data_IF_212893154188
#
_entry.id   IF_212893154188
#
_cell.length_a   1.000
_cell.length_b   1.000
_cell.length_c   1.000
_cell.angle_alpha   90.00
_cell.angle_beta   90.00
_cell.angle_gamma   90.00
#
_symmetry.space_group_name_H-M   'P 1'
#
loop_
_entity.id
_entity.type
_entity.pdbx_description
1 polymer ?
#
# COMPACT_ATOMS: atom_id res chain seq x y z
N UNK A 1 -63.78 -0.17 -20.21
CA UNK A 1 -63.38 0.24 -18.83
C UNK A 1 -61.91 -0.62 -18.36
N UNK A 2 -61.00 0.26 -18.60
CA UNK A 2 -59.46 -0.79 -18.31
C UNK A 2 -58.89 0.27 -16.99
N UNK A 3 -58.60 -0.33 -15.93
CA UNK A 3 -58.33 0.28 -14.37
C UNK A 3 -57.00 -0.08 -14.65
N UNK A 4 -55.98 1.20 -14.92
CA UNK A 4 -54.45 1.66 -15.19
C UNK A 4 -53.87 1.04 -13.70
N UNK A 5 -53.34 0.39 -13.18
CA UNK A 5 -52.65 0.17 -11.75
C UNK A 5 -51.52 1.04 -11.92
N UNK A 6 -51.20 2.33 -11.14
CA UNK A 6 -49.98 3.17 -10.77
C UNK A 6 -49.05 2.25 -10.35
N UNK A 7 -47.97 1.43 -10.65
CA UNK A 7 -47.00 0.72 -10.02
C UNK A 7 -46.36 2.31 -9.61
N UNK A 8 -46.06 2.02 -8.12
CA UNK A 8 -45.29 2.79 -7.57
C UNK A 8 -43.95 3.27 -7.87
N UNK A 9 -43.31 4.34 -8.48
CA UNK A 9 -41.59 4.66 -9.22
C UNK A 9 -40.60 4.30 -7.51
N UNK A 10 -39.76 3.27 -7.81
CA UNK A 10 -38.57 3.02 -6.53
C UNK A 10 -38.03 4.48 -6.11
N UNK A 11 -38.58 4.46 -5.15
CA UNK A 11 -37.69 5.61 -4.04
C UNK A 11 -36.24 5.41 -4.34
N UNK A 12 -35.72 6.44 -5.13
CA UNK A 12 -33.94 6.36 -4.71
C UNK A 12 -33.87 6.90 -3.53
N UNK A 13 -33.02 5.63 -2.89
CA UNK A 13 -33.04 5.87 -1.22
C UNK A 13 -31.42 6.72 -1.58
N UNK A 14 -31.85 8.19 -0.96
CA UNK A 14 -30.66 8.99 -1.08
C UNK A 14 -29.44 8.34 -0.42
N UNK A 15 -28.51 7.79 -1.17
CA UNK A 15 -27.29 7.58 -0.41
C UNK A 15 -26.65 8.57 0.47
N UNK A 16 -27.04 8.66 2.07
CA UNK A 16 -26.18 9.81 2.73
C UNK A 16 -25.12 9.23 2.44
N UNK A 17 -24.40 10.40 2.63
CA UNK A 17 -22.70 10.23 2.35
C UNK A 17 -22.05 10.03 3.89
N UNK A 18 -21.61 8.87 4.19
CA UNK A 18 -20.98 8.09 5.12
C UNK A 18 -20.01 9.35 5.39
N UNK A 19 -19.78 9.61 6.80
CA UNK A 19 -19.11 10.75 7.68
C UNK A 19 -17.30 9.69 7.07
N UNK A 20 -16.52 10.14 6.65
CA UNK A 20 -15.67 8.94 6.43
C UNK A 20 -14.99 8.92 7.82
N UNK A 21 -14.97 9.14 8.95
CA UNK A 21 -14.18 9.30 9.95
C UNK A 21 -15.09 8.49 11.29
N UNK A 22 -16.47 8.31 10.60
CA UNK A 22 -17.44 7.16 11.01
C UNK A 22 -16.36 6.03 11.73
N UNK A 23 -16.88 5.56 12.83
CA UNK A 23 -16.27 3.87 13.11
C UNK A 23 -16.88 3.13 12.13
N UNK A 24 -16.22 1.83 11.66
CA UNK A 24 -17.09 0.96 11.02
C UNK A 24 -17.32 0.36 12.05
N UNK A 25 -18.15 -0.75 11.87
CA UNK A 25 -18.72 -1.83 13.17
C UNK A 25 -17.44 -2.96 13.18
N UNK A 26 -17.23 -2.68 14.82
CA UNK A 26 -16.08 -3.77 14.99
C UNK A 26 -17.05 -5.27 15.58
N UNK A 27 -17.86 -5.30 15.49
CA UNK A 27 -18.68 -6.62 15.87
C UNK A 27 -18.48 -8.09 14.65
N UNK A 28 -18.99 -9.17 14.54
CA UNK A 28 -18.47 -10.10 13.73
C UNK A 28 -19.54 -9.69 12.72
N UNK A 29 -19.11 -9.86 11.64
CA UNK A 29 -19.59 -9.59 10.37
C UNK A 29 -20.68 -10.19 10.16
N UNK A 30 -21.67 -9.94 10.00
CA UNK A 30 -22.67 -11.29 9.60
C UNK A 30 -23.09 -11.98 8.46
N UNK A 31 -21.98 -11.55 7.53
CA UNK A 31 -21.67 -12.74 6.44
C UNK A 31 -20.44 -13.32 6.50
N UNK A 32 -20.32 -14.13 5.47
CA UNK A 32 -18.76 -14.76 5.42
C UNK A 32 -17.84 -14.63 4.25
N UNK A 33 -16.67 -14.34 4.19
CA UNK A 33 -15.96 -14.82 2.82
C UNK A 33 -16.43 -15.36 1.69
N UNK A 34 -17.18 -16.38 1.80
CA UNK A 34 -18.25 -17.40 0.75
C UNK A 34 -19.30 -16.29 -0.02
N UNK A 35 -19.50 -15.81 1.20
CA UNK A 35 -20.95 -14.95 0.66
C UNK A 35 -20.10 -13.75 -0.32
N UNK A 36 -19.16 -13.16 0.05
CA UNK A 36 -18.24 -11.94 -0.53
C UNK A 36 -17.64 -12.78 -1.88
N UNK A 37 -17.49 -13.84 -2.05
CA UNK A 37 -16.71 -14.25 -3.51
C UNK A 37 -17.86 -15.02 -4.21
N UNK A 38 -19.08 -15.38 -3.79
CA UNK A 38 -20.35 -15.48 -4.55
C UNK A 38 -21.04 -14.21 -5.03
N UNK A 39 -20.99 -13.33 -4.47
CA UNK A 39 -21.67 -12.01 -5.07
C UNK A 39 -20.22 -11.43 -6.03
N UNK A 40 -19.00 -11.83 -6.31
CA UNK A 40 -18.12 -11.32 -7.41
C UNK A 40 -18.51 -11.94 -8.77
N UNK A 41 -18.29 -11.28 -10.33
CA UNK A 41 -18.63 -12.34 -11.08
C UNK A 41 -17.51 -13.36 -11.77
N UNK A 42 -17.68 -14.53 -12.21
CA UNK A 42 -16.63 -15.40 -11.79
C UNK A 42 -15.70 -15.25 -12.71
N UNK A 43 -15.92 -14.65 -13.83
CA UNK A 43 -14.59 -13.94 -14.95
C UNK A 43 -13.35 -12.90 -14.23
N UNK A 44 -13.68 -12.21 -12.83
CA UNK A 44 -12.85 -11.21 -12.15
C UNK A 44 -11.92 -12.34 -11.40
N UNK A 45 -12.28 -13.77 -11.15
CA UNK A 45 -11.22 -14.74 -10.61
C UNK A 45 -10.43 -15.39 -11.87
N UNK A 46 -10.54 -14.74 -13.17
CA UNK A 46 -9.76 -15.73 -14.28
C UNK A 46 -8.41 -14.39 -14.42
N UNK A 47 -7.71 -15.13 -14.02
CA UNK A 47 -6.05 -14.51 -14.48
C UNK A 47 -5.78 -14.67 -16.13
N UNK A 48 -5.30 -13.68 -16.68
CA UNK A 48 -5.05 -13.09 -18.42
C UNK A 48 -3.47 -13.05 -18.34
N UNK A 49 -2.34 -14.14 -18.23
CA UNK A 49 -1.43 -13.54 -19.09
C UNK A 49 -0.93 -12.40 -20.20
N UNK A 50 -1.52 -12.56 -20.88
CA UNK A 50 -1.54 -11.95 -22.17
C UNK A 50 -1.85 -10.25 -21.81
N UNK A 51 -3.06 -10.34 -20.82
CA UNK A 51 -3.72 -9.12 -20.45
C UNK A 51 -2.86 -7.98 -19.77
N UNK A 52 -2.47 -9.38 -18.46
CA UNK A 52 -1.17 -8.67 -17.63
C UNK A 52 -0.04 -8.18 -18.27
N UNK A 53 0.62 -8.73 -19.36
CA UNK A 53 1.66 -8.78 -20.00
C UNK A 53 1.59 -7.00 -20.67
N UNK A 54 0.46 -7.01 -21.00
CA UNK A 54 0.22 -5.99 -21.86
C UNK A 54 0.19 -4.22 -20.94
N UNK A 55 -0.59 -4.52 -19.44
CA UNK A 55 0.05 -3.83 -18.69
C UNK A 55 1.44 -3.06 -18.34
N UNK A 56 1.96 -4.39 -18.37
CA UNK A 56 3.43 -4.59 -17.85
C UNK A 56 4.37 -3.60 -18.67
N UNK A 57 4.17 -4.10 -20.11
CA UNK A 57 5.24 -3.81 -21.54
C UNK A 57 3.96 -1.64 -21.39
N UNK A 58 3.18 -1.50 -21.25
CA UNK A 58 2.95 0.09 -21.12
C UNK A 58 3.22 0.74 -20.53
N UNK A 59 3.71 0.40 -19.34
CA UNK A 59 4.34 1.14 -17.92
C UNK A 59 6.35 0.48 -18.56
N UNK A 60 6.53 -0.38 -18.97
CA UNK A 60 7.78 -0.17 -19.49
C UNK A 60 8.18 0.75 -20.63
N UNK A 61 7.18 1.10 -21.51
CA UNK A 61 7.31 1.37 -22.37
C UNK A 61 7.42 2.96 -22.20
N UNK A 62 6.19 3.54 -21.18
CA UNK A 62 6.34 5.04 -20.63
C UNK A 62 7.42 5.18 -19.77
N UNK A 63 7.88 3.99 -19.04
CA UNK A 63 9.37 4.25 -18.50
C UNK A 63 10.54 4.81 -19.13
N UNK A 64 10.48 3.77 -20.31
CA UNK A 64 11.78 4.26 -21.19
C UNK A 64 11.72 5.39 -22.06
N UNK A 65 10.16 6.01 -22.59
CA UNK A 65 9.95 7.37 -23.04
C UNK A 65 10.60 8.09 -22.52
N UNK A 66 10.03 7.98 -20.93
CA UNK A 66 10.41 9.64 -20.11
C UNK A 66 11.80 9.79 -19.81
N UNK A 67 12.63 8.38 -19.43
CA UNK A 67 13.98 8.57 -19.32
C UNK A 67 14.61 8.95 -20.49
N UNK A 68 14.40 8.20 -21.76
CA UNK A 68 14.87 8.79 -23.19
C UNK A 68 14.49 10.02 -23.32
N UNK A 69 13.18 11.10 -23.34
CA UNK A 69 13.21 12.32 -23.29
C UNK A 69 14.00 13.17 -22.22
N UNK A 70 14.81 12.70 -20.96
CA UNK A 70 15.40 13.30 -20.21
C UNK A 70 16.75 13.29 -20.43
N UNK A 71 16.79 12.14 -21.02
CA UNK A 71 18.57 12.08 -21.18
C UNK A 71 19.28 12.50 -22.76
N UNK A 72 18.04 12.41 -23.46
CA UNK A 72 18.47 13.03 -24.69
C UNK A 72 18.12 14.93 -25.27
N UNK A 73 17.01 14.81 -24.59
CA UNK A 73 16.83 16.67 -24.81
C UNK A 73 16.78 17.38 -23.25
N UNK A 74 16.53 17.11 -22.33
CA UNK A 74 17.05 17.90 -20.98
C UNK A 74 18.30 19.12 -21.96
N UNK A 75 19.52 18.41 -21.18
CA UNK A 75 20.69 19.25 -21.83
C UNK A 75 20.68 20.44 -22.93
N UNK A 76 19.59 20.27 -24.08
CA UNK A 76 19.55 21.19 -24.45
C UNK A 76 18.46 22.50 -24.21
N UNK A 77 17.98 22.30 -23.57
CA UNK A 77 17.07 22.62 -22.34
C UNK A 77 17.34 24.39 -22.29
N UNK A 78 17.38 25.71 -22.65
CA UNK A 78 17.45 26.50 -21.46
C UNK A 78 17.73 26.70 -19.89
N UNK A 79 18.77 27.37 -19.23
CA UNK A 79 18.83 26.99 -17.46
C UNK A 79 17.52 27.08 -16.76
N UNK A 80 16.68 28.35 -17.41
CA UNK A 80 15.21 28.47 -16.56
C UNK A 80 14.46 27.15 -16.56
N UNK A 81 14.15 26.27 -17.84
CA UNK A 81 13.68 25.40 -18.52
C UNK A 81 13.73 24.33 -18.16
N UNK A 82 15.33 23.88 -17.72
CA UNK A 82 15.24 22.54 -17.28
C UNK A 82 15.10 23.00 -15.69
N UNK A 83 15.45 23.39 -14.87
CA UNK A 83 15.04 23.46 -13.47
C UNK A 83 13.54 23.11 -13.46
N UNK A 84 12.83 23.26 -14.29
CA UNK A 84 11.36 22.57 -13.97
C UNK A 84 11.08 21.24 -15.33
N UNK A 85 11.38 21.09 -15.36
CA UNK A 85 11.64 19.88 -16.84
C UNK A 85 11.96 18.67 -15.39
N UNK A 86 13.49 18.65 -14.89
CA UNK A 86 14.24 17.22 -14.28
C UNK A 86 13.02 17.28 -13.12
N UNK A 87 11.93 17.95 -12.22
CA UNK A 87 11.29 18.04 -11.16
C UNK A 87 9.88 17.09 -11.98
N UNK A 88 9.35 17.47 -13.17
CA UNK A 88 8.27 16.85 -13.52
C UNK A 88 8.78 15.78 -14.38
N UNK A 89 10.07 15.56 -14.85
CA UNK A 89 10.37 14.27 -15.31
C UNK A 89 10.08 13.06 -13.74
N UNK A 90 10.86 13.52 -12.59
CA UNK A 90 11.18 12.90 -11.31
C UNK A 90 9.62 12.12 -10.70
N UNK A 91 8.60 13.39 -10.70
CA UNK A 91 7.20 13.23 -10.54
C UNK A 91 6.64 12.26 -11.35
N UNK A 92 6.73 12.03 -12.68
CA UNK A 92 6.24 11.81 -13.65
C UNK A 92 6.35 9.92 -13.39
N UNK A 93 7.99 10.01 -13.93
CA UNK A 93 9.16 8.77 -13.44
C UNK A 93 9.03 8.27 -12.60
N UNK A 94 8.27 8.55 -11.21
CA UNK A 94 8.31 7.92 -10.01
C UNK A 94 6.89 7.35 -9.79
N UNK A 95 5.99 7.89 -10.33
CA UNK A 95 4.58 7.43 -10.36
C UNK A 95 4.59 6.08 -11.64
N UNK A 96 5.29 6.10 -12.83
CA UNK A 96 5.22 4.84 -13.52
C UNK A 96 5.95 3.77 -13.01
N UNK A 97 7.15 4.19 -12.24
CA UNK A 97 7.80 3.38 -11.63
C UNK A 97 6.97 2.73 -10.31
N UNK A 98 6.26 3.39 -10.05
CA UNK A 98 5.73 3.08 -8.81
C UNK A 98 4.28 2.23 -9.24
N UNK A 99 3.82 2.21 -10.67
CA UNK A 99 3.06 1.15 -11.26
C UNK A 99 3.56 -0.11 -11.32
N UNK A 100 4.82 -0.19 -11.99
CA UNK A 100 5.53 -1.31 -11.98
C UNK A 100 5.96 -1.97 -10.71
N UNK A 101 6.28 -0.95 -9.60
CA UNK A 101 5.97 -1.97 -8.35
C UNK A 101 4.53 -2.20 -8.65
N UNK A 102 3.57 -1.68 -8.73
CA UNK A 102 2.61 -2.53 -8.35
C UNK A 102 2.01 -3.75 -9.12
N UNK A 103 2.38 -4.00 -10.09
CA UNK A 103 2.96 -4.97 -11.02
C UNK A 103 3.64 -6.32 -10.45
N UNK A 104 4.90 -5.64 -9.75
CA UNK A 104 5.82 -6.71 -9.76
C UNK A 104 4.72 -7.06 -7.69
N UNK A 105 4.27 -6.30 -7.08
CA UNK A 105 3.22 -6.86 -6.25
C UNK A 105 2.36 -7.62 -6.34
N UNK A 106 1.35 -7.47 -7.41
CA UNK A 106 0.25 -8.69 -8.03
C UNK A 106 1.18 -10.02 -8.25
N UNK A 107 2.40 -10.04 -9.00
CA UNK A 107 3.04 -10.83 -8.88
C UNK A 107 2.90 -11.57 -7.48
N UNK A 108 3.37 -10.93 -6.76
CA UNK A 108 3.60 -11.07 -5.47
C UNK A 108 2.92 -12.23 -4.41
N UNK A 109 1.03 -12.12 -4.99
CA UNK A 109 -0.21 -12.31 -5.14
C UNK A 109 -0.16 -13.76 -5.68
N UNK A 110 -0.13 -13.47 -6.52
CA UNK A 110 -0.31 -14.80 -7.90
C UNK A 110 -1.00 -14.09 -8.46
N UNK A 111 -1.38 -13.03 -8.87
CA UNK A 111 -3.02 -12.87 -9.58
C UNK A 111 -2.28 -12.00 -10.90
N UNK A 112 -1.07 -11.81 -11.06
CA UNK A 112 -0.47 -11.75 -12.53
C UNK A 112 -0.43 -12.88 -13.58
N UNK A 113 -0.68 -14.02 -13.04
CA UNK A 113 -0.77 -15.40 -13.74
C UNK A 113 -0.75 -16.77 -13.02
N UNK A 114 -1.59 -17.49 -13.92
CA UNK A 114 -2.00 -18.86 -13.30
C UNK A 114 -0.38 -19.40 -13.15
N UNK A 115 0.75 -18.78 -13.65
CA UNK A 115 2.34 -19.87 -13.26
C UNK A 115 2.87 -19.09 -12.30
N UNK A 116 3.09 -20.05 -11.47
CA UNK A 116 4.30 -19.10 -10.04
C UNK A 116 5.62 -18.66 -10.46
N UNK A 117 6.15 -19.48 -11.16
CA UNK A 117 7.18 -19.19 -11.78
C UNK A 117 7.45 -17.56 -12.50
N UNK A 118 6.14 -17.55 -13.78
CA UNK A 118 6.37 -16.25 -14.16
C UNK A 118 6.34 -15.28 -13.12
N UNK A 119 4.99 -15.63 -12.03
CA UNK A 119 4.77 -14.35 -11.26
C UNK A 119 6.26 -14.16 -10.62
N UNK A 120 7.23 -15.26 -9.83
CA UNK A 120 8.13 -15.09 -9.43
C UNK A 120 9.09 -14.39 -10.04
N UNK A 121 9.34 -14.60 -11.21
CA UNK A 121 10.46 -14.14 -12.42
C UNK A 121 10.21 -13.12 -12.47
N UNK A 122 8.92 -12.45 -12.78
CA UNK A 122 8.29 -10.88 -13.27
C UNK A 122 8.48 -10.31 -11.86
N UNK A 123 7.87 -10.29 -10.74
CA UNK A 123 8.23 -9.80 -9.28
C UNK A 123 9.75 -9.17 -9.06
N UNK A 124 10.60 -10.36 -9.50
CA UNK A 124 11.73 -10.80 -8.90
C UNK A 124 12.37 -9.47 -9.71
N UNK A 125 12.43 -9.51 -10.65
CA UNK A 125 12.90 -8.44 -11.53
C UNK A 125 12.69 -7.06 -11.23
N UNK A 126 11.35 -7.05 -11.52
CA UNK A 126 10.78 -5.67 -10.80
C UNK A 126 10.91 -4.86 -9.99
N UNK A 127 10.73 -5.61 -8.98
CA UNK A 127 11.20 -5.15 -7.41
C UNK A 127 12.62 -4.98 -7.04
N UNK A 128 13.83 -6.14 -7.88
CA UNK A 128 15.03 -6.12 -7.96
C UNK A 128 15.49 -4.36 -8.32
N UNK A 129 15.16 -3.96 -9.75
CA UNK A 129 15.21 -2.93 -10.51
C UNK A 129 14.75 -1.79 -9.45
N UNK A 130 13.89 -1.79 -8.21
CA UNK A 130 13.54 -0.52 -7.76
C UNK A 130 14.01 -1.03 -6.46
N UNK A 131 15.21 -1.75 -6.08
CA UNK A 131 16.03 -1.88 -4.89
C UNK A 131 14.78 -2.28 -3.98
N UNK A 132 13.95 -3.48 -3.79
CA UNK A 132 13.00 -3.93 -3.13
C UNK A 132 13.62 -5.68 -3.29
N UNK A 133 13.62 -6.34 -2.10
CA UNK A 133 13.96 -7.59 -2.10
C UNK A 133 12.54 -8.48 -1.82
N UNK A 134 12.17 -9.06 -3.28
CA UNK A 134 11.05 -9.13 -3.69
C UNK A 134 10.54 -11.04 -2.89
N UNK A 135 11.20 -11.43 -2.83
CA UNK A 135 10.90 -12.48 -1.98
C UNK A 135 10.65 -12.42 -0.26
N UNK A 136 11.68 -11.76 0.10
CA UNK A 136 11.33 -10.92 1.59
C UNK A 136 10.55 -10.36 1.68
N UNK A 137 10.05 -9.22 1.00
CA UNK A 137 8.51 -8.96 1.09
C UNK A 137 7.50 -9.47 0.77
N UNK A 138 7.67 -10.20 -0.39
CA UNK A 138 6.46 -11.05 -0.68
C UNK A 138 6.00 -11.78 0.29
N UNK A 139 6.90 -12.75 1.41
CA UNK A 139 6.37 -13.67 2.68
C UNK A 139 6.30 -12.34 3.49
N UNK A 140 6.47 -11.61 4.31
CA UNK A 140 6.52 -10.91 5.42
C UNK A 140 4.60 -10.06 4.31
N UNK A 141 4.15 -9.48 3.26
CA UNK A 141 3.18 -9.18 2.90
C UNK A 141 2.11 -10.07 2.60
N UNK A 142 2.26 -11.20 2.16
CA UNK A 142 1.72 -12.46 2.59
C UNK A 142 1.22 -12.74 4.29
N UNK A 143 1.93 -12.33 5.00
CA UNK A 143 1.78 -12.78 6.57
C UNK A 143 0.98 -11.34 6.89
N UNK A 144 1.25 -10.26 6.50
CA UNK A 144 0.34 -9.18 6.41
C UNK A 144 -1.01 -9.22 5.79
N UNK A 145 -1.79 -9.74 4.84
CA UNK A 145 -2.77 -10.21 4.65
C UNK A 145 -3.31 -11.20 5.32
N UNK A 146 -2.24 -12.25 5.85
CA UNK A 146 -3.26 -13.41 6.63
C UNK A 146 -3.29 -12.40 8.21
N UNK A 147 -2.83 -11.83 8.88
CA UNK A 147 -3.18 -11.21 10.25
C UNK A 147 -2.91 -9.62 10.08
N UNK A 148 -3.93 -8.85 9.15
CA UNK A 148 -4.44 -7.73 9.06
C UNK A 148 -4.86 -7.27 10.23
N UNK A 149 -4.23 -6.34 10.86
CA UNK A 149 -5.16 -5.37 11.81
C UNK A 149 -4.57 -5.95 12.77
N UNK A 150 -4.11 -7.49 13.12
CA UNK A 150 -3.78 -8.30 14.57
C UNK A 150 -2.55 -7.20 15.50
N UNK A 151 -3.00 -7.00 16.27
CA UNK A 151 -1.88 -6.27 17.33
C UNK A 151 -0.36 -7.11 17.60
N UNK A 152 -0.51 -8.30 17.65
CA UNK A 152 0.45 -9.48 18.23
C UNK A 152 0.82 -9.93 16.82
N UNK A 153 0.48 -10.09 15.55
CA UNK A 153 0.85 -11.09 14.23
C UNK A 153 0.96 -10.28 13.13
N UNK A 154 0.36 -9.35 12.61
CA UNK A 154 0.66 -8.38 12.03
C UNK A 154 2.00 -8.30 11.46
N UNK A 155 2.57 -8.21 10.22
CA UNK A 155 4.35 -7.89 9.55
C UNK A 155 4.45 -6.71 9.67
N UNK A 156 3.46 -6.25 8.95
CA UNK A 156 3.67 -4.60 7.59
C UNK A 156 3.67 -3.24 8.67
N UNK A 157 2.65 -2.94 9.30
CA UNK A 157 1.77 -2.07 10.14
C UNK A 157 1.48 -2.33 11.54
N UNK A 158 2.02 -2.33 12.66
CA UNK A 158 1.52 -2.72 13.59
C UNK A 158 1.63 -1.12 14.25
N UNK A 159 0.49 -0.39 14.63
CA UNK A 159 0.10 0.51 16.18
C UNK A 159 1.10 0.42 17.36
N UNK A 160 1.33 1.32 17.51
CA UNK A 160 2.07 1.68 19.01
C UNK A 160 0.63 1.65 19.98
N UNK A 161 0.50 0.97 20.91
CA UNK A 161 0.06 1.22 22.13
C UNK A 161 0.04 2.35 22.81
N UNK A 162 -0.67 2.61 23.39
CA UNK A 162 -0.25 3.69 24.67
C UNK A 162 1.02 3.99 25.21
N UNK A 163 2.04 4.53 24.64
CA UNK A 163 3.30 4.67 25.33
C UNK A 163 3.56 5.65 25.43
N UNK A 164 3.90 6.29 27.35
CA UNK A 164 4.56 7.22 27.65
C UNK A 164 5.45 8.00 26.15
N UNK A 165 4.90 9.03 25.52
CA UNK A 165 6.03 10.09 25.17
C UNK A 165 7.18 10.47 25.49
N UNK A 166 8.73 10.00 25.21
CA UNK A 166 9.20 10.87 25.74
C UNK A 166 9.62 12.02 25.52
N UNK A 167 10.17 12.95 26.16
CA UNK A 167 10.03 14.15 26.22
C UNK A 167 9.95 14.70 24.76
N UNK A 168 11.44 14.31 24.05
CA UNK A 168 11.90 14.81 22.70
C UNK A 168 11.01 14.58 21.89
N UNK A 169 10.08 13.30 22.18
CA UNK A 169 8.85 12.66 20.74
C UNK A 169 8.17 13.98 20.81
N UNK A 170 7.27 14.33 21.95
CA UNK A 170 6.77 15.71 22.16
C UNK A 170 7.25 16.95 21.34
N UNK A 171 8.14 17.28 21.36
CA UNK A 171 8.86 17.81 20.32
C UNK A 171 8.16 17.99 18.71
N UNK A 172 8.52 16.85 18.34
CA UNK A 172 8.43 16.48 16.67
C UNK A 172 6.48 16.39 16.86
N UNK A 173 5.75 15.68 17.73
CA UNK A 173 4.47 15.91 17.71
C UNK A 173 3.79 16.94 17.78
N UNK A 174 4.58 17.80 18.32
CA UNK A 174 3.64 18.50 19.25
C UNK A 174 3.61 20.02 18.24
N UNK A 175 3.87 20.19 17.32
CA UNK A 175 4.55 22.18 16.53
C UNK A 175 4.09 21.35 14.47
N UNK A 176 4.06 21.89 14.31
CA UNK A 176 3.97 21.76 12.74
C UNK A 176 4.67 21.58 12.32
N UNK A 177 6.04 21.98 12.18
CA UNK A 177 7.09 21.84 11.46
C UNK A 177 7.54 20.20 11.88
N UNK A 178 7.63 20.35 13.07
CA UNK A 178 7.77 18.79 13.61
C UNK A 178 7.51 17.44 12.86
N UNK A 179 6.21 17.78 12.28
CA UNK A 179 5.64 16.80 11.76
C UNK A 179 5.43 16.61 10.46
N UNK A 180 5.52 17.82 9.75
CA UNK A 180 6.34 17.99 8.72
C UNK A 180 7.68 17.33 8.15
N UNK A 181 8.09 17.53 9.09
CA UNK A 181 9.69 16.75 9.06
C UNK A 181 9.73 14.94 9.39
N UNK A 182 8.59 14.52 10.36
CA UNK A 182 8.28 13.35 10.97
C UNK A 182 7.94 13.12 9.14
N UNK A 183 6.66 13.37 8.31
CA UNK A 183 6.23 13.31 7.29
C UNK A 183 7.31 13.02 6.25
N UNK A 184 7.53 14.36 6.21
CA UNK A 184 8.94 14.01 4.77
C UNK A 184 9.99 12.61 5.03
N UNK A 185 10.57 12.26 6.36
CA UNK A 185 11.39 11.54 6.77
C UNK A 185 10.66 10.30 6.29
N UNK A 186 9.34 10.35 6.94
CA UNK A 186 8.25 8.91 6.46
C UNK A 186 8.43 8.21 5.29
N UNK A 187 8.51 9.65 4.61
CA UNK A 187 7.73 9.34 3.03
C UNK A 187 8.98 8.84 2.21
N UNK A 188 10.35 9.38 2.20
CA UNK A 188 11.67 9.23 2.16
C UNK A 188 12.84 8.06 2.39
N UNK A 189 12.46 7.78 4.45
CA UNK A 189 13.34 6.63 4.31
C UNK A 189 12.59 5.85 5.14
N UNK A 190 11.20 5.86 5.21
CA UNK A 190 10.17 5.05 5.83
C UNK A 190 10.30 3.30 5.00
N UNK A 191 10.07 2.93 3.79
CA UNK A 191 10.53 1.87 3.27
C UNK A 191 12.16 1.53 3.47
N UNK A 192 12.85 2.39 2.91
CA UNK A 192 14.38 1.55 2.81
C UNK A 192 14.52 1.08 4.50
N UNK A 193 14.09 1.87 5.64
CA UNK A 193 14.49 1.35 6.93
C UNK A 193 13.58 0.28 7.42
N UNK A 194 12.46 0.17 6.78
CA UNK A 194 11.22 -1.31 7.02
C UNK A 194 12.24 -2.07 6.21
N UNK A 195 12.97 -2.37 5.11
CA UNK A 195 13.67 -3.18 4.62
C UNK A 195 15.08 -3.80 5.62
N UNK A 196 15.89 -3.01 6.13
CA UNK A 196 16.58 -2.72 6.47
C UNK A 196 16.65 -3.03 8.33
N UNK A 197 15.64 -2.34 8.80
CA UNK A 197 15.96 -2.64 10.29
C UNK A 197 14.09 -2.77 11.16
N UNK A 198 13.20 -3.42 9.71
CA UNK A 198 11.62 -3.54 10.17
C UNK A 198 10.81 -2.31 10.69
N UNK A 199 11.42 -1.20 10.84
CA UNK A 199 10.68 0.15 11.34
C UNK A 199 9.34 -0.11 11.79
N UNK A 200 8.63 0.20 11.93
CA UNK A 200 6.63 -0.08 12.03
C UNK A 200 6.51 -1.43 11.71
N UNK A 201 7.28 -2.29 11.43
CA UNK A 201 6.62 -3.73 10.84
C UNK A 201 6.64 -4.42 12.62
N UNK A 202 6.21 -5.86 12.66
CA UNK A 202 6.22 -6.42 13.93
C UNK A 202 7.47 -6.55 14.67
N UNK A 203 7.06 -6.05 16.03
CA UNK A 203 8.68 -6.45 17.14
C UNK A 203 8.76 -7.69 17.36
N UNK A 204 10.00 -7.90 17.01
CA UNK A 204 10.43 -9.25 17.67
C UNK A 204 11.81 -9.04 18.69
N UNK A 205 12.25 -10.05 19.38
CA UNK A 205 12.83 -10.49 20.89
C UNK A 205 14.32 -10.15 20.11
N UNK A 206 14.65 -10.38 18.60
CA UNK A 206 15.76 -10.35 17.85
C UNK A 206 15.82 -8.84 16.85
N UNK A 207 16.84 -8.39 16.40
CA UNK A 207 16.82 -8.06 15.44
C UNK A 207 16.08 -8.57 14.32
N UNK A 208 15.60 -7.56 13.78
CA UNK A 208 14.67 -8.61 12.56
C UNK A 208 14.91 -7.24 11.07
N UNK A 209 15.37 -7.67 10.35
CA UNK A 209 15.56 -7.30 8.65
C UNK A 209 15.08 -7.97 7.65
N UNK A 210 15.04 -7.83 6.22
CA UNK A 210 14.13 -7.85 5.25
C UNK A 210 15.37 -8.62 4.66
N UNK A 211 16.68 -8.16 4.55
CA UNK A 211 17.97 -8.62 4.21
C UNK A 211 18.75 -9.93 5.21
N UNK A 212 18.28 -10.38 6.40
CA UNK A 212 19.12 -11.45 6.81
C UNK A 212 18.30 -12.69 6.58
N UNK A 213 18.93 -13.57 5.92
CA UNK A 213 17.68 -14.47 5.67
C UNK A 213 17.83 -15.65 7.28
N UNK A 214 18.16 -15.61 7.93
CA UNK A 214 18.09 -15.86 9.44
C UNK A 214 17.11 -14.72 10.24
N UNK A 215 16.50 -13.81 9.79
CA UNK A 215 15.70 -12.90 10.74
C UNK A 215 14.59 -13.71 10.95
N UNK A 216 13.46 -13.13 12.26
CA UNK A 216 13.17 -13.73 12.75
C UNK A 216 11.55 -13.67 12.06
N UNK A 217 11.98 -13.11 11.00
CA UNK A 217 10.32 -13.04 10.10
C UNK A 217 10.31 -13.78 9.30
N UNK A 218 11.45 -15.12 9.26
CA UNK A 218 11.44 -15.90 8.02
C UNK A 218 11.42 -17.30 8.55
N UNK A 219 11.27 -18.42 8.13
CA UNK A 219 11.29 -19.72 8.36
C UNK A 219 12.32 -20.22 7.51
N UNK A 220 12.85 -21.70 8.05
CA UNK A 220 14.32 -22.16 7.63
C UNK A 220 13.70 -22.65 5.45
N UNK A 221 12.66 -22.70 5.42
CA UNK A 221 11.83 -23.15 4.21
C UNK A 221 12.25 -21.74 3.00
N UNK A 222 12.26 -20.95 3.76
CA UNK A 222 12.25 -19.16 3.05
C UNK A 222 13.79 -19.27 2.70
N UNK A 223 14.58 -19.10 3.44
CA UNK A 223 16.14 -18.48 3.21
C UNK A 223 16.57 -18.52 2.31
N UNK A 224 16.45 -19.37 1.02
CA UNK A 224 17.29 -19.49 -0.06
C UNK A 224 16.52 -18.47 -0.56
N UNK A 225 15.11 -18.17 -0.69
CA UNK A 225 14.54 -17.33 -1.63
C UNK A 225 14.55 -15.47 -0.92
N UNK A 226 15.20 -15.40 0.34
CA UNK A 226 15.74 -14.50 0.86
C UNK A 226 17.13 -13.98 0.01
N UNK A 227 17.80 -15.35 0.17
CA UNK A 227 19.40 -14.77 -0.74
C UNK A 227 19.27 -14.53 -2.09
N UNK A 228 18.51 -14.77 -2.89
CA UNK A 228 18.03 -14.95 -3.81
C UNK A 228 17.58 -13.33 -4.29
N UNK A 229 16.84 -12.76 -3.20
CA UNK A 229 16.22 -11.47 -2.98
C UNK A 229 17.43 -10.63 -3.00
N UNK A 230 17.83 -10.93 -1.70
CA UNK A 230 19.22 -9.78 -1.78
C UNK A 230 20.72 -10.01 -3.05
N UNK A 231 20.88 -10.98 -3.47
CA UNK A 231 21.41 -10.79 -5.07
C UNK A 231 20.75 -10.01 -5.97
N UNK A 232 19.44 -10.19 -6.03
CA UNK A 232 19.28 -8.85 -7.34
C UNK A 232 19.43 -7.87 -7.06
N UNK A 233 18.91 -7.56 -5.42
CA UNK A 233 19.10 -5.71 -4.94
C UNK A 233 20.52 -5.51 -4.85
N UNK A 234 21.57 -6.29 -4.62
CA UNK A 234 22.95 -5.93 -4.66
C UNK A 234 23.47 -6.21 -6.12
N UNK A 235 22.77 -6.90 -7.07
CA UNK A 235 23.23 -6.61 -9.16
C UNK A 235 22.74 -5.20 -9.20
N UNK A 236 21.78 -4.63 -8.86
CA UNK A 236 20.90 -3.81 -9.25
C UNK A 236 21.99 -2.68 -8.70
N UNK A 237 22.18 -2.46 -7.12
CA UNK A 237 23.32 -1.68 -6.80
C UNK A 237 24.46 -1.60 -7.51
N UNK A 238 24.82 -2.65 -7.71
CA UNK A 238 26.40 -3.17 -8.59
C UNK A 238 26.27 -2.09 -10.16
N UNK A 239 25.09 -2.85 -10.70
CA UNK A 239 24.83 -2.03 -11.99
C UNK A 239 25.10 -0.26 -12.23
N UNK A 240 24.12 0.00 -11.31
CA UNK A 240 24.09 1.87 -10.49
C UNK A 240 25.21 2.28 -10.18
N UNK A 241 26.11 0.88 -9.84
CA UNK A 241 27.75 1.69 -9.56
C UNK A 241 28.44 1.99 -10.61
N UNK A 242 28.03 0.85 -11.60
CA UNK A 242 28.66 0.53 -13.13
C UNK A 242 28.56 2.40 -13.42
N UNK A 243 27.15 2.53 -13.77
CA UNK A 243 26.57 3.59 -14.53
C UNK A 243 27.00 4.66 -14.16
N UNK A 244 27.56 4.89 -12.70
CA UNK A 244 27.95 6.24 -11.75
C UNK A 244 29.06 6.57 -12.21
N UNK A 245 30.39 5.22 -12.73
CA UNK A 245 31.48 5.17 -13.17
C UNK A 245 31.42 5.80 -14.44
N UNK A 246 30.60 5.89 -14.71
CA UNK A 246 30.79 5.91 -16.71
C UNK A 246 29.91 7.64 -16.96
N UNK A 247 28.62 7.70 -16.68
CA UNK A 247 27.93 9.31 -16.38
C UNK A 247 28.20 9.63 -15.64
N UNK A 248 28.85 9.26 -14.08
CA UNK A 248 28.62 10.10 -13.00
C UNK A 248 27.66 9.83 -11.96
N UNK A 249 27.80 10.21 -10.57
CA UNK A 249 26.88 10.03 -9.71
C UNK A 249 25.49 10.63 -9.35
N UNK A 250 25.72 12.06 -10.06
CA UNK A 250 24.81 13.12 -10.25
C UNK A 250 23.41 12.31 -11.26
N UNK A 251 24.19 12.03 -12.45
CA UNK A 251 23.38 11.72 -13.26
C UNK A 251 22.52 10.38 -12.81
N UNK A 252 23.05 9.41 -11.79
CA UNK A 252 22.67 8.32 -11.56
C UNK A 252 21.34 8.95 -10.52
N UNK A 253 21.54 9.91 -9.94
CA UNK A 253 20.64 10.11 -8.69
C UNK A 253 19.49 11.12 -9.57
N UNK A 254 19.51 11.75 -10.40
CA UNK A 254 18.65 12.80 -11.02
C UNK A 254 17.85 11.55 -12.08
N UNK A 255 18.17 10.33 -12.78
CA UNK A 255 17.89 10.04 -13.57
C UNK A 255 17.27 8.38 -13.10
N UNK A 256 17.65 7.61 -11.69
CA UNK A 256 16.97 6.66 -11.18
C UNK A 256 16.56 7.23 -9.73
N UNK A 257 17.86 7.68 -8.68
CA UNK A 257 17.63 7.99 -7.28
C UNK A 257 16.77 8.51 -6.95
N UNK A 258 16.41 9.94 -7.45
CA UNK A 258 15.12 10.39 -7.24
C UNK A 258 13.65 10.29 -7.55
N UNK A 259 13.12 9.76 -8.69
CA UNK A 259 12.02 8.91 -8.98
C UNK A 259 11.71 7.97 -7.84
N UNK A 260 13.24 7.09 -7.55
CA UNK A 260 13.10 5.65 -6.52
C UNK A 260 12.49 6.16 -5.35
N UNK A 261 13.18 7.74 -5.21
CA UNK A 261 12.22 8.01 -3.50
C UNK A 261 10.96 8.52 -3.62
N UNK A 262 10.36 8.97 -4.95
CA UNK A 262 8.86 9.15 -5.35
C UNK A 262 8.03 7.87 -4.71
N UNK A 263 8.72 6.57 -5.44
CA UNK A 263 8.28 5.38 -5.74
C UNK A 263 8.47 5.03 -4.26
N UNK A 264 9.17 5.24 -3.31
CA UNK A 264 9.06 4.79 -1.87
C UNK A 264 8.19 5.69 -1.04
N UNK A 265 8.03 7.07 -1.24
CA UNK A 265 7.08 7.74 -0.81
C UNK A 265 5.66 7.41 -1.06
N UNK A 266 5.06 7.02 -2.42
CA UNK A 266 3.87 6.60 -2.71
C UNK A 266 3.88 5.03 -2.01
N UNK A 267 4.27 3.89 -2.00
CA UNK A 267 4.25 2.64 -1.52
C UNK A 267 3.99 2.69 -0.13
N UNK A 268 5.08 3.95 0.49
CA UNK A 268 4.52 4.33 2.00
C UNK A 268 3.37 5.05 2.41
N UNK A 269 2.91 5.95 1.75
CA UNK A 269 1.55 6.23 1.36
C UNK A 269 0.35 5.33 1.26
N UNK A 270 0.54 4.22 0.29
CA UNK A 270 -0.50 3.34 -0.13
C UNK A 270 -0.58 2.60 1.44
N UNK A 271 0.47 2.19 1.71
CA UNK A 271 0.41 1.25 2.95
C UNK A 271 -0.03 1.86 3.95
N UNK A 272 0.45 3.76 4.68
CA UNK A 272 0.11 3.76 5.96
C UNK A 272 -1.76 4.57 5.72
N UNK A 273 -1.86 5.11 4.30
CA UNK A 273 -3.09 5.83 4.26
C UNK A 273 -4.51 4.69 4.67
N UNK A 274 -4.11 3.66 4.03
CA UNK A 274 -4.86 2.74 4.03
C UNK A 274 -5.11 1.49 5.32
N UNK A 275 -4.44 1.51 5.96
CA UNK A 275 -4.41 1.12 7.20
C UNK A 275 -4.40 1.99 8.81
N UNK A 276 -4.29 3.26 8.65
CA UNK A 276 -3.99 3.87 9.38
C UNK A 276 -5.15 4.92 9.43
N UNK A 277 -6.30 4.81 9.78
CA UNK A 277 -7.17 5.54 10.12
C UNK A 277 -8.13 5.84 10.89
N UNK A 278 -8.88 6.96 11.33
CA UNK A 278 -9.08 7.33 12.60
C UNK A 278 -10.86 5.99 13.08
N UNK A 279 -11.43 5.53 11.83
CA UNK A 279 -12.72 5.15 11.71
C UNK A 279 -12.23 3.63 11.80
N UNK A 280 -11.01 2.94 11.66
CA UNK A 280 -10.46 1.16 11.79
C UNK A 280 -10.00 0.81 13.10
N UNK A 281 -10.81 0.14 13.06
CA UNK A 281 -10.02 -0.79 14.28
C UNK A 281 -9.11 -1.87 14.00
N UNK A 282 -8.39 -2.08 14.87
CA UNK A 282 -8.13 -2.76 15.69
C UNK A 282 -7.82 -4.12 16.59
N UNK A 283 -7.82 -5.41 16.77
CA UNK A 283 -7.78 -6.39 17.24
C UNK A 283 -6.44 -6.97 17.88
N UNK A 284 -6.40 -7.51 19.58
CA UNK A 284 -6.09 -8.24 19.96
C UNK A 284 -6.26 -9.70 19.73
N UNK A 285 -5.29 -10.57 20.03
CA UNK A 285 -5.85 -11.99 19.72
C UNK A 285 -6.92 -12.77 20.42
N UNK A 286 -7.75 -11.85 21.61
CA UNK A 286 -9.28 -12.41 21.95
C UNK A 286 -9.92 -12.08 20.92
N UNK A 287 -10.22 -10.96 20.24
CA UNK A 287 -11.26 -10.47 19.22
C UNK A 287 -10.72 -10.52 17.70
N UNK A 288 -9.39 -10.73 17.46
CA UNK A 288 -8.97 -10.67 16.15
C UNK A 288 -9.80 -12.06 15.39
N UNK A 289 -10.23 -11.57 14.22
CA UNK A 289 -10.37 -12.63 12.93
C UNK A 289 -10.17 -12.24 11.66
N UNK A 290 -9.86 -13.19 11.09
CA UNK A 290 -9.37 -12.64 9.34
C UNK A 290 -9.94 -12.16 8.74
N UNK A 291 -11.50 -12.22 9.12
CA UNK A 291 -12.42 -11.30 8.16
C UNK A 291 -12.35 -9.89 8.51
N UNK A 292 -12.48 -9.60 10.09
CA UNK A 292 -12.17 -8.35 10.82
C UNK A 292 -11.19 -7.65 10.27
N UNK A 293 -10.15 -8.42 10.54
CA UNK A 293 -8.80 -7.89 9.93
C UNK A 293 -9.02 -7.17 8.59
N UNK A 294 -9.15 -8.08 7.79
CA UNK A 294 -9.45 -7.87 6.36
C UNK A 294 -9.69 -6.42 6.08
N UNK A 295 -11.34 -7.13 6.88
CA UNK A 295 -12.12 -5.37 6.80
C UNK A 295 -11.80 -4.24 7.07
N UNK A 296 -10.61 -4.27 8.31
CA UNK A 296 -10.50 -3.41 8.76
C UNK A 296 -9.27 -2.01 7.84
N UNK A 297 -9.55 -1.91 6.74
CA UNK A 297 -8.79 -1.15 5.80
C UNK A 297 -9.68 -0.15 4.72
N UNK A 298 -9.40 0.89 4.17
CA UNK A 298 -10.09 1.54 3.64
C UNK A 298 -9.55 1.97 2.22
N UNK A 299 -10.45 1.97 1.14
CA UNK A 299 -10.61 2.50 -0.30
C UNK A 299 -10.35 4.18 0.05
N UNK A 300 -9.39 4.48 -1.25
CA UNK A 300 -9.38 6.04 -0.72
C UNK A 300 -8.91 6.27 -2.47
N UNK A 301 -9.46 7.47 -2.88
CA UNK A 301 -9.68 8.33 -4.15
C UNK A 301 -8.23 9.04 -4.54
N UNK A 302 -7.50 8.54 -5.59
CA UNK A 302 -5.89 9.40 -5.14
C UNK A 302 -6.06 10.53 -7.12
N UNK A 303 -7.23 10.22 -7.44
CA UNK A 303 -7.60 10.93 -8.82
C UNK A 303 -6.90 10.12 -9.62
N UNK A 304 -6.59 10.87 -10.80
CA UNK A 304 -5.58 10.27 -11.54
C UNK A 304 -4.49 8.96 -11.05
N UNK A 305 -4.26 8.93 -10.23
CA UNK A 305 -3.38 8.02 -9.90
C UNK A 305 -4.23 6.26 -9.59
N UNK A 306 -5.25 6.47 -9.26
CA UNK A 306 -6.10 4.95 -9.33
C UNK A 306 -5.38 4.69 -10.47
N UNK A 307 -5.98 4.85 -11.71
CA UNK A 307 -5.39 4.99 -13.02
C UNK A 307 -4.03 4.09 -13.13
N UNK A 308 -2.67 4.94 -12.89
CA UNK A 308 -1.69 4.63 -12.80
C UNK A 308 -1.24 3.75 -11.90
N UNK A 309 -1.63 3.69 -10.84
CA UNK A 309 -1.44 2.71 -9.65
C UNK A 309 -2.52 1.28 -10.03
N UNK A 310 -2.53 1.07 -11.12
CA UNK A 310 -3.52 0.20 -11.00
C UNK A 310 -4.63 -0.15 -10.56
N UNK A 311 -5.02 0.80 -9.71
CA UNK A 311 -6.55 0.71 -8.75
C UNK A 311 -6.41 0.06 -7.50
N UNK A 312 -4.91 -0.04 -7.34
CA UNK A 312 -4.62 -0.34 -5.66
C UNK A 312 -5.08 0.03 -4.46
N UNK A 313 -5.36 1.31 -4.61
CA UNK A 313 -5.88 2.76 -3.66
C UNK A 313 -7.52 2.42 -3.55
N UNK A 314 -8.03 2.45 -4.48
CA UNK A 314 -9.08 2.69 -4.73
C UNK A 314 -10.09 1.19 -4.73
N UNK A 315 -9.46 -0.08 -4.53
CA UNK A 315 -9.98 -1.31 -4.34
C UNK A 315 -9.45 -2.01 -3.24
N UNK A 316 -8.46 -1.40 -2.43
CA UNK A 316 -7.37 -1.84 -1.25
C UNK A 316 -8.19 -2.92 -0.42
N UNK A 317 -9.77 -2.46 -0.07
CA UNK A 317 -10.61 -3.69 0.78
C UNK A 317 -10.67 -5.01 0.28
N UNK A 318 -11.28 -4.66 -1.22
CA UNK A 318 -10.90 -6.09 -2.00
C UNK A 318 -9.99 -6.63 -2.23
N UNK A 319 -9.04 -6.23 -2.62
CA UNK A 319 -7.37 -6.30 -2.42
C UNK A 319 -7.18 -7.27 -1.25
N UNK A 320 -7.45 -6.73 -0.16
CA UNK A 320 -7.42 -7.62 1.42
C UNK A 320 -8.37 -9.24 1.74
N UNK A 321 -9.44 -8.68 0.74
CA UNK A 321 -9.89 -9.91 0.84
C UNK A 321 -10.47 -10.79 -0.30
N UNK A 322 -9.73 -10.41 -1.30
CA UNK A 322 -9.54 -11.70 -2.61
C UNK A 322 -8.09 -11.19 -3.20
N UNK A 323 -7.19 -11.07 -2.83
CA UNK A 323 -5.82 -10.53 -3.40
C UNK A 323 -5.59 -11.23 -4.57
N UNK A 324 -5.80 -12.42 -5.10
CA UNK A 324 -5.65 -13.44 -5.98
C UNK A 324 -6.56 -12.83 -7.54
N UNK A 325 -7.27 -11.69 -7.31
CA UNK A 325 -8.31 -11.19 -8.11
C UNK A 325 -7.09 -10.02 -9.07
N UNK A 326 -6.94 -10.12 -10.51
CA UNK A 326 -5.99 -9.62 -10.90
C UNK A 326 -6.53 -7.87 -10.58
N UNK A 327 -5.44 -7.01 -11.15
CA UNK A 327 -5.87 -5.56 -10.61
C UNK A 327 -6.59 -4.94 -11.79
N UNK A 328 -6.95 -5.07 -12.74
CA UNK A 328 -8.09 -4.94 -13.77
C UNK A 328 -9.52 -5.52 -14.08
N UNK A 329 -9.82 -6.38 -13.05
CA UNK A 329 -11.08 -6.35 -12.38
C UNK A 329 -11.31 -6.32 -11.07
N UNK A 330 -10.57 -5.56 -10.41
CA UNK A 330 -10.94 -4.99 -8.91
C UNK A 330 -11.79 -4.00 -8.91
N UNK A 331 -12.23 -3.39 -9.76
CA UNK A 331 -13.20 -2.34 -9.74
C UNK A 331 -14.48 -2.96 -9.85
N UNK A 332 -14.55 -3.96 -10.26
CA UNK A 332 -15.87 -4.34 -11.08
C UNK A 332 -16.30 -5.12 -10.02
N UNK A 333 -15.48 -5.98 -9.32
CA UNK A 333 -15.39 -7.05 -7.92
C UNK A 333 -15.41 -5.55 -6.96
N UNK A 334 -15.02 -5.07 -6.56
CA UNK A 334 -15.17 -4.33 -6.07
C UNK A 334 -16.77 -3.40 -5.80
N UNK A 335 -16.99 -3.09 -6.89
CA UNK A 335 -18.64 -2.59 -6.77
C UNK A 335 -20.06 -3.58 -6.43
N UNK A 336 -19.27 -5.32 -7.10
CA UNK A 336 -19.81 -6.68 -6.43
C UNK A 336 -20.22 -6.32 -5.43
N UNK A 337 -18.83 -6.29 -4.49
CA UNK A 337 -19.54 -6.64 -2.98
C UNK A 337 -19.40 -5.62 -1.85
N UNK A 338 -19.27 -4.51 -2.69
CA UNK A 338 -20.06 -3.02 -1.75
C UNK A 338 -21.37 -3.31 -1.19
N UNK A 339 -22.50 -4.16 -1.85
CA UNK A 339 -23.88 -3.76 -0.96
C UNK A 339 -23.43 -5.38 -0.09
N UNK A 340 -22.86 -6.07 0.08
CA UNK A 340 -22.63 -7.43 0.80
C UNK A 340 -22.15 -6.72 1.94
N UNK A 341 -20.74 -5.95 2.04
CA UNK A 341 -20.51 -5.47 2.94
C UNK A 341 -21.38 -4.25 4.06
N UNK A 342 -22.11 -3.77 2.91
CA UNK A 342 -22.71 -2.72 3.85
C UNK A 342 -21.84 -1.94 4.61
N UNK A 343 -22.18 -1.30 5.98
CA UNK A 343 -21.02 -0.83 6.79
C UNK A 343 -19.88 -0.66 6.79
N UNK A 344 -19.75 -2.07 6.95
CA UNK A 344 -18.21 -2.58 7.11
C UNK A 344 -17.21 -2.36 5.99
N UNK A 345 -17.73 -1.94 4.65
CA UNK A 345 -17.16 -1.03 3.65
C UNK A 345 -16.72 0.16 4.02
N UNK A 346 -15.98 0.67 4.12
CA UNK A 346 -15.21 1.77 4.18
C UNK A 346 -14.34 2.73 2.96
N UNK A 347 -14.75 3.68 2.40
CA UNK A 347 -13.56 4.51 1.27
C UNK A 347 -14.08 5.78 2.56
N UNK A 348 -12.78 6.59 1.90
CA UNK A 348 -12.17 7.99 2.23
C UNK A 348 -11.86 8.31 1.45
N UNK A 349 -13.17 9.79 0.55
CA UNK A 349 -12.69 10.65 -0.41
C UNK A 349 -11.48 12.04 -0.35
N UNK A 350 -10.92 12.04 0.69
CA UNK A 350 -10.31 13.12 0.89
C UNK A 350 -9.02 13.20 0.43
N UNK A 351 -8.63 14.34 0.06
CA UNK A 351 -7.29 13.99 -1.15
C UNK A 351 -6.28 13.61 -0.20
N UNK A 352 -5.50 12.75 -0.90
CA UNK A 352 -4.07 11.94 0.20
C UNK A 352 -3.43 12.80 1.08
N UNK A 353 -2.82 13.94 0.02
CA UNK A 353 -1.90 15.16 0.83
C UNK A 353 -2.68 15.70 2.23
N UNK A 354 -4.00 15.46 1.76
CA UNK A 354 -4.90 15.69 3.24
C UNK A 354 -5.03 15.05 3.80
N UNK A 355 -5.16 13.49 3.39
CA UNK A 355 -5.08 12.32 4.71
C UNK A 355 -4.25 12.58 5.31
N UNK A 356 -2.71 12.33 4.76
CA UNK A 356 -1.59 11.90 4.87
C UNK A 356 -1.40 12.98 6.74
N UNK A 357 -1.76 14.30 6.34
CA UNK A 357 -1.79 15.43 7.22
C UNK A 357 -2.57 14.97 8.65
N UNK A 358 -3.82 14.77 8.06
CA UNK A 358 -4.81 14.61 9.54
C UNK A 358 -4.16 13.29 10.08
N UNK A 359 -4.43 12.21 9.26
CA UNK A 359 -4.03 10.95 9.63
C UNK A 359 -2.30 10.17 10.86
N UNK A 360 -1.35 11.73 10.33
CA UNK A 360 -0.30 11.63 11.69
C UNK A 360 -0.80 12.84 12.91
N UNK A 361 -1.62 13.43 12.66
CA UNK A 361 -2.70 13.98 13.83
C UNK A 361 -3.20 13.29 14.45
N UNK A 362 -4.22 12.09 14.04
CA UNK A 362 -5.53 11.82 14.75
C UNK A 362 -4.92 10.50 14.83
N UNK A 363 -4.07 9.55 14.20
CA UNK A 363 -3.82 8.63 14.29
C UNK A 363 -2.04 8.02 15.00
N UNK A 364 -2.39 8.60 16.01
CA UNK A 364 -0.90 8.35 16.67
C UNK A 364 -0.54 7.06 17.52
N UNK A 365 -1.27 6.72 18.27
CA UNK A 365 -1.10 5.23 19.16
C UNK A 365 -3.05 4.47 19.29
N UNK A 366 -2.94 3.63 19.40
CA UNK A 366 -4.35 3.07 20.09
C UNK A 366 -4.24 2.13 21.25
N UNK A 367 -5.66 2.86 21.65
CA UNK A 367 -6.29 2.76 22.92
C UNK A 367 -7.23 1.42 22.58
N UNK A 368 -7.38 0.70 24.01
CA UNK A 368 -8.82 0.12 24.05
C UNK A 368 -10.12 1.27 23.96
N UNK A 369 -11.14 0.41 23.43
CA UNK A 369 -12.16 1.12 23.32
C UNK A 369 -12.90 1.12 24.99
N UNK A 370 -13.06 2.30 24.64
CA UNK A 370 -13.55 2.31 26.61
C UNK A 370 -15.29 2.28 26.62
N UNK A 371 -15.85 2.00 25.34
CA UNK A 371 -17.71 2.06 25.49
C UNK A 371 -17.68 0.96 24.88
N UNK A 372 -16.94 -0.04 24.87
CA UNK A 372 -17.42 -1.47 24.59
C UNK A 372 -16.78 -2.24 25.75
N UNK A 373 -18.02 -3.57 25.49
CA UNK A 373 -17.71 -4.55 26.60
C UNK A 373 -16.51 -5.85 26.17
N UNK A 374 -16.12 -5.15 24.60
CA UNK A 374 -15.21 -6.45 23.51
C UNK A 374 -13.51 -5.96 24.69
N UNK A 375 -12.71 -6.11 25.63
CA UNK A 375 -11.82 -5.62 25.87
C UNK A 375 -10.33 -5.75 24.68
N UNK A 376 -10.49 -6.64 23.69
CA UNK A 376 -9.89 -6.32 23.20
C UNK A 376 -10.11 -5.45 21.36
N UNK A 377 -10.54 -4.83 21.32
CA UNK A 377 -10.59 -3.98 20.17
C UNK A 377 -9.88 -2.65 20.65
N UNK A 378 -8.95 -1.88 19.97
CA UNK A 378 -8.64 -1.05 19.96
C UNK A 378 -8.66 0.24 18.67
N UNK A 379 -8.32 1.75 19.05
CA UNK A 379 -8.83 2.16 18.00
C UNK A 379 -7.71 3.81 17.98
N UNK A 380 -7.59 4.09 16.55
CA UNK A 380 -6.59 5.22 16.87
C UNK A 380 -6.87 6.10 17.56
N UNK A 381 -6.14 6.85 18.55
CA UNK A 381 -6.15 8.27 19.03
C UNK A 381 -5.08 8.98 18.75
N UNK A 382 -5.00 10.24 19.61
CA UNK A 382 -4.04 11.23 19.86
C UNK A 382 -3.47 11.39 20.80
N UNK A 383 -2.26 11.89 21.14
CA UNK A 383 -1.70 12.76 22.15
C UNK A 383 -2.62 14.41 22.75
N UNK A 384 -3.45 14.15 23.11
CA UNK A 384 -4.34 15.51 23.27
C UNK A 384 -3.29 15.79 24.24
N UNK A 385 -2.87 17.40 23.93
CA UNK A 385 -1.79 17.76 24.64
C UNK A 385 -2.55 19.06 25.18
N UNK A 386 -3.18 19.22 26.42
CA UNK A 386 -2.87 20.54 26.91
C UNK A 386 -1.90 21.72 27.06
#
# INVERSE_FOLDING_TARGET
>A
MGAGGNMPNPTTKNERKKNPLERVPSSKPPFTISDIKKAIPPHCFQRSLIRSSSYLIHDLILTFIFYYIATTYFHLLPSPYSYLAWPIYWIVQGCVCTALWVIAHECGHQSFSDYQWINDTVGFILHSALLTPYFSWKYSHRRHHSNTNSLEHDENHVPKLEVKLKWYTKLYVNNRLGRLLLIAFTLTAGLPLYYAINIAGRPYDRFASHYDPYSPIYNDRERLQIYISDVGVIATIYLLYRVALTQGLTWVICIYGVPLVIVNGFIVLITLLHHTHASLPHYDSSEWSWLRGALATVDRDYGVLNKVFHHIVDTHVLHHLCSSIPHYHAKEATKAIKPVLGEYYQFDGTPFYKAIWRDFNECQYVEKDKGSQDQGIFWYTNYNIE
#
